data_IF_020357018277
#
_entry.id   IF_020357018277
#
_cell.length_a   1.000
_cell.length_b   1.000
_cell.length_c   1.000
_cell.angle_alpha   90.00
_cell.angle_beta   90.00
_cell.angle_gamma   90.00
#
_symmetry.space_group_name_H-M   'P 1'
#
loop_
_entity.id
_entity.type
_entity.pdbx_description
1 polymer ?
#
# COMPACT_ATOMS: atom_id res chain seq x y z
N UNK A 1 13.61 15.85 11.73
CA UNK A 1 12.34 15.87 10.78
C UNK A 1 12.89 16.77 9.83
N UNK A 2 12.46 16.74 8.30
CA UNK A 2 13.10 17.69 7.65
C UNK A 2 12.43 18.97 7.42
N UNK A 3 12.60 20.37 7.02
CA UNK A 3 12.25 21.66 7.33
C UNK A 3 10.74 21.48 6.51
N UNK A 4 9.70 22.00 6.73
CA UNK A 4 9.20 22.45 6.11
C UNK A 4 8.85 22.59 4.60
N UNK A 5 9.91 23.17 4.01
CA UNK A 5 10.01 23.54 2.38
C UNK A 5 11.04 22.74 2.00
N UNK A 6 11.16 21.42 2.20
CA UNK A 6 11.90 20.55 1.99
C UNK A 6 10.79 19.61 0.79
N UNK A 7 9.81 19.16 0.88
CA UNK A 7 8.59 18.51 0.61
C UNK A 7 8.20 19.40 -0.64
N UNK A 8 7.93 20.97 -0.57
CA UNK A 8 7.66 21.76 -1.56
C UNK A 8 7.89 21.31 -2.62
N UNK A 9 9.16 21.20 -3.22
CA UNK A 9 9.90 20.34 -4.34
C UNK A 9 9.06 19.11 -4.90
N UNK A 10 8.57 18.18 -3.71
CA UNK A 10 8.09 16.52 -4.36
C UNK A 10 5.98 16.81 -4.68
N UNK A 11 6.10 16.21 -5.66
CA UNK A 11 5.04 15.48 -6.21
C UNK A 11 4.68 14.22 -5.66
N UNK A 12 3.63 13.76 -4.70
CA UNK A 12 3.42 12.50 -4.52
C UNK A 12 2.52 11.88 -5.29
N UNK A 13 2.65 10.99 -5.22
CA UNK A 13 1.28 10.18 -6.32
C UNK A 13 1.38 8.41 -5.60
N UNK A 14 -0.19 7.85 -5.19
CA UNK A 14 0.04 6.98 -4.52
C UNK A 14 -1.54 6.45 -5.77
N UNK A 15 -0.43 5.10 -6.48
CA UNK A 15 -1.14 4.78 -7.07
C UNK A 15 -1.44 3.03 -6.39
N UNK A 16 -2.79 2.41 -5.49
CA UNK A 16 -2.62 1.25 -5.24
C UNK A 16 -4.03 0.83 -4.85
N UNK A 17 -4.13 -0.09 -4.37
CA UNK A 17 -5.26 -0.64 -3.60
C UNK A 17 -5.89 -0.22 -2.32
N UNK A 18 -7.33 -0.88 -2.36
CA UNK A 18 -8.14 0.16 -1.03
C UNK A 18 -7.46 0.16 -0.16
N UNK A 19 -6.59 -0.65 0.46
CA UNK A 19 -5.69 -0.16 1.65
C UNK A 19 -5.39 1.16 1.82
N UNK A 20 -4.55 1.87 0.49
CA UNK A 20 -4.28 3.02 0.26
C UNK A 20 -6.03 3.97 -0.08
N UNK A 21 -6.40 3.63 -0.99
CA UNK A 21 -7.68 4.49 -1.50
C UNK A 21 -8.13 5.37 -0.22
N UNK A 22 -8.91 6.12 -0.54
CA UNK A 22 -10.28 6.93 0.26
C UNK A 22 -10.82 5.94 0.42
N UNK A 23 -11.19 5.16 1.49
CA UNK A 23 -12.18 4.15 1.78
C UNK A 23 -13.39 4.61 2.60
N UNK A 24 -15.01 5.59 1.47
CA UNK A 24 -15.48 6.15 1.69
C UNK A 24 -16.65 5.22 1.82
N UNK A 25 -17.03 4.14 3.25
CA UNK A 25 -17.96 3.60 3.42
C UNK A 25 -19.09 4.85 4.09
N UNK A 26 -20.24 4.24 4.49
CA UNK A 26 -20.89 5.29 4.93
C UNK A 26 -21.06 5.27 6.67
N UNK A 27 -20.73 6.50 6.91
CA UNK A 27 -19.83 6.50 8.83
C UNK A 27 -18.68 6.60 8.78
N UNK A 28 -17.81 5.86 7.77
CA UNK A 28 -16.32 5.85 8.03
C UNK A 28 -15.65 7.09 7.09
N UNK A 29 -15.62 8.14 8.20
CA UNK A 29 -14.46 9.09 7.54
C UNK A 29 -13.22 9.08 7.02
N UNK A 30 -13.19 9.00 6.07
CA UNK A 30 -11.31 9.78 5.16
C UNK A 30 -10.21 8.99 6.15
N UNK A 31 -9.61 8.57 5.03
CA UNK A 31 -7.85 7.74 5.07
C UNK A 31 -7.35 9.30 5.09
N UNK A 32 -7.79 10.37 5.86
CA UNK A 32 -7.25 11.68 5.97
C UNK A 32 -5.70 11.37 6.47
N UNK A 33 -5.58 10.60 7.09
CA UNK A 33 -4.13 10.17 7.78
C UNK A 33 -3.08 10.38 6.74
N UNK A 34 -2.95 9.63 6.19
CA UNK A 34 -1.88 9.89 5.39
C UNK A 34 -1.46 10.86 4.55
N UNK A 35 -2.65 11.46 3.84
CA UNK A 35 -2.39 12.16 3.06
C UNK A 35 -2.25 13.73 3.95
N UNK A 36 -2.78 13.72 4.52
CA UNK A 36 -2.64 14.60 5.98
C UNK A 36 -1.33 14.79 6.25
N UNK A 37 -1.05 13.96 6.51
CA UNK A 37 0.64 13.70 7.25
C UNK A 37 1.42 13.86 6.17
N UNK A 38 1.38 14.01 5.06
CA UNK A 38 2.35 14.23 4.17
C UNK A 38 1.63 15.36 3.58
N UNK A 39 0.47 15.94 3.55
CA UNK A 39 0.60 16.97 2.88
C UNK A 39 0.87 18.33 3.69
N UNK A 40 0.92 17.93 5.61
CA UNK A 40 1.10 18.68 6.34
C UNK A 40 2.84 19.19 6.29
N UNK A 41 3.90 18.85 5.45
CA UNK A 41 5.24 18.70 5.04
C UNK A 41 5.10 19.68 3.58
N UNK A 42 3.44 20.35 3.08
CA UNK A 42 4.19 21.52 2.04
C UNK A 42 4.51 20.26 0.32
N UNK A 43 4.28 18.56 0.66
CA UNK A 43 4.21 18.37 -0.70
C UNK A 43 2.79 18.35 -1.32
N UNK A 44 2.90 18.41 -2.78
CA UNK A 44 1.57 17.69 -3.31
C UNK A 44 1.49 16.26 -3.32
N UNK A 45 0.42 16.21 -3.30
CA UNK A 45 0.01 14.45 -2.86
C UNK A 45 -1.35 14.13 -3.48
N UNK A 46 -0.97 13.60 -4.70
CA UNK A 46 -2.43 12.53 -5.23
C UNK A 46 -2.47 11.11 -4.91
N UNK A 47 -3.67 10.70 -4.35
CA UNK A 47 -4.48 9.40 -4.23
C UNK A 47 -4.97 9.11 -5.62
N UNK A 48 -4.61 8.11 -6.11
CA UNK A 48 -5.33 7.62 -7.28
C UNK A 48 -5.87 6.16 -6.83
N UNK A 49 -5.33 5.44 -5.78
CA UNK A 49 -5.41 3.86 -5.37
C UNK A 49 -7.05 3.67 -5.42
N UNK A 50 -7.56 2.37 -6.20
CA UNK A 50 -8.96 2.07 -6.69
C UNK A 50 -8.76 1.04 -6.05
N UNK A 51 -10.24 0.78 -4.75
CA UNK A 51 -10.57 -0.49 -3.81
C UNK A 51 -10.50 -1.37 -5.37
N UNK A 52 -10.08 -2.67 -5.31
CA UNK A 52 -10.37 -4.24 -5.45
C UNK A 52 -9.30 -4.29 -6.88
N UNK A 53 -8.79 -3.10 -7.22
CA UNK A 53 -7.93 -3.50 -8.15
C UNK A 53 -6.72 -4.40 -7.91
N UNK A 54 -6.21 -5.20 -9.07
CA UNK A 54 -5.12 -6.49 -8.87
C UNK A 54 -3.37 -5.32 -9.56
N UNK A 55 -2.58 -5.91 -9.62
CA UNK A 55 -0.98 -5.47 -10.26
C UNK A 55 -1.95 -5.63 -11.98
N UNK A 56 -2.63 -6.43 -12.04
CA UNK A 56 -2.89 -6.20 -13.49
C UNK A 56 -3.92 -5.16 -14.15
N UNK A 57 -4.61 -4.67 -13.42
CA UNK A 57 -5.63 -3.81 -13.48
C UNK A 57 -4.89 -2.51 -13.11
N UNK A 58 -4.36 -2.37 -12.27
CA UNK A 58 -2.98 -0.96 -12.02
C UNK A 58 -2.12 -1.15 -13.25
N UNK A 59 -1.84 -1.84 -14.14
CA UNK A 59 -1.58 -1.82 -15.15
C UNK A 59 -2.28 -1.26 -16.62
N UNK A 60 -3.05 -1.68 -16.59
CA UNK A 60 -3.88 -1.09 -17.30
C UNK A 60 -4.61 0.09 -17.39
N UNK A 61 -4.71 0.84 -15.79
CA UNK A 61 -5.38 2.24 -15.40
C UNK A 61 -4.43 3.07 -15.41
N UNK A 62 -3.53 2.99 -16.33
CA UNK A 62 -2.30 3.35 -16.44
C UNK A 62 -2.12 5.15 -16.82
N UNK A 63 -3.26 5.49 -17.37
CA UNK A 63 -3.55 7.11 -18.02
C UNK A 63 -3.80 8.00 -16.61
N UNK A 64 -4.26 7.63 -15.59
CA UNK A 64 -4.87 8.27 -14.54
C UNK A 64 -3.36 8.70 -13.99
N UNK A 65 -2.47 7.40 -13.93
CA UNK A 65 -1.40 7.90 -12.98
C UNK A 65 -0.40 8.64 -13.61
N UNK A 66 -0.55 8.95 -15.01
CA UNK A 66 0.74 9.32 -15.70
C UNK A 66 -0.13 10.84 -15.64
N UNK A 67 -1.25 11.23 -15.63
CA UNK A 67 -2.01 12.81 -15.28
C UNK A 67 -1.58 13.31 -14.53
N UNK A 68 -1.09 12.67 -13.47
CA UNK A 68 -0.77 13.47 -12.10
C UNK A 68 0.60 13.44 -11.89
N UNK A 69 1.87 13.20 -12.69
CA UNK A 69 3.15 13.34 -12.88
C UNK A 69 3.41 14.94 -13.25
N UNK A 70 4.06 15.46 -12.69
CA UNK A 70 4.44 16.70 -12.93
C UNK A 70 5.70 17.27 -13.04
N UNK A 71 5.78 18.38 -14.22
CA UNK A 71 7.40 18.65 -15.18
C UNK A 71 7.97 19.79 -13.75
N UNK A 72 8.94 19.87 -13.29
CA UNK A 72 10.01 20.68 -12.72
C UNK A 72 9.38 20.35 -11.47
N UNK A 73 8.93 19.10 -10.79
CA UNK A 73 9.23 18.34 -9.63
C UNK A 73 9.66 17.47 -9.30
N UNK A 74 10.41 16.62 -8.10
CA UNK A 74 10.59 15.56 -8.05
C UNK A 74 9.45 14.34 -7.76
N UNK A 75 9.66 13.20 -8.64
CA UNK A 75 8.22 12.71 -8.67
C UNK A 75 8.26 11.81 -7.99
N UNK A 76 7.28 11.33 -7.09
CA UNK A 76 7.49 9.83 -6.36
C UNK A 76 6.05 8.94 -6.40
N UNK A 77 6.64 8.01 -7.11
CA UNK A 77 5.46 7.01 -6.90
C UNK A 77 5.19 6.01 -5.97
N UNK A 78 4.28 5.99 -4.97
CA UNK A 78 3.84 5.24 -4.09
C UNK A 78 2.84 4.26 -4.29
N UNK A 79 3.55 2.86 -4.50
CA UNK A 79 2.58 1.80 -4.62
C UNK A 79 2.53 0.38 -4.05
N UNK A 80 1.71 -0.25 -4.39
CA UNK A 80 1.45 -1.54 -2.99
C UNK A 80 0.43 -2.15 -3.28
N UNK A 81 0.33 -3.34 -4.20
CA UNK A 81 -0.77 -3.93 -3.85
C UNK A 81 -0.15 -5.91 -3.64
N UNK A 82 -0.93 -6.69 -3.74
CA UNK A 82 -0.15 -7.85 -3.74
C UNK A 82 -2.13 -8.71 -2.94
N UNK A 83 -2.76 -8.05 -1.97
CA UNK A 83 -3.80 -8.59 -1.63
C UNK A 83 -5.06 -9.08 -2.33
N UNK A 84 -4.98 -8.31 -3.50
CA UNK A 84 -6.25 -8.86 -3.70
C UNK A 84 -6.03 -9.51 -5.63
N UNK A 85 -4.66 -9.23 -5.67
CA UNK A 85 -3.79 -10.62 -6.54
C UNK A 85 -4.34 -11.82 -6.33
N UNK A 86 -3.41 -12.12 -4.79
CA UNK A 86 -3.93 -13.72 -4.21
C UNK A 86 -5.08 -13.45 -3.63
N UNK A 87 -5.78 -12.64 -2.78
CA UNK A 87 -6.73 -13.58 -2.12
C UNK A 87 -8.41 -13.44 -3.31
N UNK A 88 -8.41 -11.85 -4.26
CA UNK A 88 -9.53 -11.84 -4.70
C UNK A 88 -9.42 -12.94 -6.05
N UNK A 89 -8.39 -12.15 -6.69
CA UNK A 89 -7.76 -12.92 -8.00
C UNK A 89 -7.43 -14.80 -8.07
N UNK A 90 -7.25 -15.15 -6.68
CA UNK A 90 -6.17 -16.33 -6.65
C UNK A 90 -4.99 -16.73 -7.38
N UNK A 91 -4.77 -15.62 -7.87
CA UNK A 91 -3.19 -15.32 -8.42
C UNK A 91 -1.83 -16.58 -7.82
N UNK A 92 -1.38 -16.95 -8.47
CA UNK A 92 -0.18 -17.64 -8.09
C UNK A 92 1.11 -16.75 -7.60
N UNK A 93 2.05 -17.02 -6.49
CA UNK A 93 3.06 -16.45 -6.52
C UNK A 93 3.82 -15.89 -7.57
N UNK A 94 4.11 -16.58 -8.37
CA UNK A 94 4.87 -16.37 -9.77
C UNK A 94 3.82 -14.96 -10.60
N UNK A 95 2.35 -15.05 -10.66
CA UNK A 95 1.90 -14.11 -11.63
C UNK A 95 1.79 -13.14 -10.87
N UNK A 96 1.65 -13.11 -9.59
CA UNK A 96 1.70 -11.80 -8.87
C UNK A 96 2.83 -10.87 -8.73
N UNK A 97 3.84 -11.40 -9.13
CA UNK A 97 5.56 -11.09 -8.81
C UNK A 97 5.49 -10.56 -10.50
N UNK A 98 5.48 -11.20 -11.55
CA UNK A 98 5.44 -11.05 -12.35
C UNK A 98 4.71 -9.61 -13.27
N UNK A 99 3.36 -10.11 -12.65
CA UNK A 99 2.48 -8.56 -12.59
C UNK A 99 3.00 -7.45 -11.91
N UNK A 100 3.30 -7.46 -10.82
CA UNK A 100 3.88 -5.93 -10.09
C UNK A 100 5.06 -5.64 -10.95
N UNK A 101 6.22 -6.88 -11.52
CA UNK A 101 7.31 -6.13 -12.13
C UNK A 101 6.39 -4.98 -13.61
N UNK A 102 5.84 -6.22 -14.35
CA UNK A 102 5.60 -5.46 -15.07
C UNK A 102 4.87 -4.09 -15.15
N UNK A 103 4.16 -3.82 -14.07
CA UNK A 103 3.04 -2.76 -13.82
C UNK A 103 4.30 -1.46 -13.62
N UNK A 104 5.40 -1.65 -12.28
CA UNK A 104 6.60 -1.03 -12.11
C UNK A 104 7.49 -0.59 -13.48
N UNK A 105 7.48 -1.43 -14.23
CA UNK A 105 8.50 -0.94 -15.72
C UNK A 105 7.25 -0.36 -16.64
N UNK A 106 6.27 -0.25 -16.48
CA UNK A 106 5.17 0.25 -17.42
C UNK A 106 5.08 1.54 -17.05
N UNK A 107 5.26 2.06 -15.46
CA UNK A 107 5.23 2.86 -14.95
C UNK A 107 6.53 3.70 -15.40
N UNK A 108 7.50 3.33 -15.20
CA UNK A 108 8.93 3.54 -15.70
C UNK A 108 9.40 4.07 -17.10
N UNK A 109 8.69 3.57 -17.32
CA UNK A 109 8.56 3.65 -18.89
C UNK A 109 7.87 4.65 -19.65
N UNK A 110 6.41 4.63 -18.99
CA UNK A 110 6.17 5.62 -19.35
C UNK A 110 6.27 7.59 -18.92
N UNK A 111 6.76 7.66 -17.65
CA UNK A 111 7.33 8.93 -17.21
C UNK A 111 8.50 8.52 -16.38
N UNK A 112 9.69 9.64 -16.41
CA UNK A 112 10.49 9.88 -15.47
C UNK A 112 9.84 10.21 -13.63
N UNK A 113 9.75 9.15 -13.25
CA UNK A 113 9.40 8.92 -11.96
C UNK A 113 10.96 8.94 -11.54
N UNK A 114 11.44 9.96 -10.32
CA UNK A 114 12.84 9.83 -10.03
C UNK A 114 12.77 9.34 -8.59
N UNK A 115 11.87 8.80 -7.73
CA UNK A 115 11.40 7.47 -7.31
C UNK A 115 10.08 6.54 -6.96
N UNK A 116 10.63 5.44 -6.64
CA UNK A 116 9.23 4.48 -6.50
C UNK A 116 9.56 3.86 -4.71
N UNK A 117 8.88 4.07 -3.97
CA UNK A 117 8.26 3.88 -2.95
C UNK A 117 7.24 2.52 -3.31
N UNK A 118 8.21 0.84 -3.10
CA UNK A 118 7.14 0.18 -3.25
C UNK A 118 7.07 -0.91 -1.74
N UNK A 119 5.41 -0.99 -1.63
CA UNK A 119 5.02 -1.11 0.07
C UNK A 119 4.45 -3.00 -0.11
N UNK A 120 5.11 -3.29 0.72
CA UNK A 120 4.86 -4.67 0.90
C UNK A 120 3.20 -4.73 1.44
N UNK A 121 2.30 -5.74 2.10
CA UNK A 121 1.26 -5.91 2.17
C UNK A 121 0.85 -6.29 3.64
N UNK A 122 -0.25 -6.25 4.57
CA UNK A 122 -0.85 -6.69 5.77
C UNK A 122 -1.44 -7.67 5.54
N UNK A 123 -1.03 -9.15 6.95
CA UNK A 123 -2.08 -10.07 6.67
C UNK A 123 -3.49 -9.63 6.65
N UNK A 124 -4.87 -10.28 6.09
CA UNK A 124 -6.06 -10.70 5.40
C UNK A 124 -6.44 -11.57 6.16
N UNK A 125 -7.61 -11.81 6.66
CA UNK A 125 -8.62 -12.84 7.24
C UNK A 125 -9.95 -12.81 6.92
N UNK A 126 -10.24 -12.80 5.56
CA UNK A 126 -11.59 -12.66 5.48
C UNK A 126 -12.29 -13.66 4.55
N UNK A 127 -11.32 -14.89 4.41
CA UNK A 127 -11.60 -16.27 4.07
C UNK A 127 -12.51 -16.99 4.52
N UNK A 128 -13.21 -17.94 4.09
CA UNK A 128 -14.39 -18.64 4.96
C UNK A 128 -13.92 -19.85 5.99
N UNK A 129 -12.49 -19.93 5.62
CA UNK A 129 -11.58 -20.94 6.47
C UNK A 129 -10.55 -20.27 7.01
N UNK A 130 -9.84 -20.94 8.39
CA UNK A 130 -8.97 -20.51 8.56
C UNK A 130 -7.59 -20.84 8.00
N UNK A 131 -7.65 -21.79 7.34
CA UNK A 131 -6.85 -22.39 6.19
C UNK A 131 -6.52 -22.12 5.32
N UNK A 132 -7.50 -21.34 4.60
CA UNK A 132 -7.50 -21.14 3.38
C UNK A 132 -6.47 -19.23 3.67
N UNK A 133 -7.08 -18.84 4.99
CA UNK A 133 -6.21 -17.59 5.19
C UNK A 133 -5.09 -17.91 5.70
N UNK A 134 -4.19 -18.51 5.79
CA UNK A 134 -2.97 -19.41 6.72
C UNK A 134 -2.37 -19.20 5.09
N UNK A 135 -2.87 -19.93 4.00
CA UNK A 135 -2.22 -20.41 2.87
C UNK A 135 -2.33 -19.07 2.16
N UNK A 136 -3.05 -18.34 2.06
CA UNK A 136 -3.58 -16.84 1.12
C UNK A 136 -2.28 -16.05 1.86
N UNK A 137 -2.97 -16.11 3.18
CA UNK A 137 -1.24 -15.30 4.00
C UNK A 137 0.42 -15.26 3.50
N UNK A 138 0.37 -16.53 3.77
CA UNK A 138 1.88 -17.40 3.23
C UNK A 138 2.23 -16.82 1.75
N UNK A 139 1.19 -16.87 0.57
CA UNK A 139 0.96 -16.45 -0.27
C UNK A 139 2.02 -15.05 -0.75
N UNK A 140 1.59 -13.93 0.23
CA UNK A 140 1.64 -12.96 0.10
C UNK A 140 2.83 -12.48 0.59
N UNK A 141 2.96 -13.54 1.96
CA UNK A 141 4.85 -13.03 2.36
C UNK A 141 5.94 -13.63 1.24
N UNK A 142 5.34 -14.34 0.57
CA UNK A 142 5.93 -15.07 -0.86
C UNK A 142 6.46 -13.73 -1.73
N UNK A 143 5.43 -13.64 -2.13
CA UNK A 143 5.28 -12.47 -3.14
C UNK A 143 5.95 -11.68 -2.34
N UNK A 144 5.91 -10.70 -1.25
CA UNK A 144 6.73 -9.52 -0.72
C UNK A 144 7.98 -9.98 -0.52
N UNK A 145 8.15 -10.92 -0.14
CA UNK A 145 9.79 -11.70 -0.09
C UNK A 145 10.67 -11.53 -1.81
N UNK A 146 9.79 -11.79 -2.26
CA UNK A 146 10.72 -11.86 -4.01
C UNK A 146 10.40 -10.11 -4.20
N UNK A 147 9.45 -8.97 -4.54
CA UNK A 147 9.80 -8.29 -4.69
C UNK A 147 10.51 -7.45 -3.59
N UNK A 148 10.53 -7.60 -2.44
CA UNK A 148 11.69 -7.02 -1.55
C UNK A 148 12.92 -7.44 -2.20
N UNK A 149 13.41 -8.58 -2.55
CA UNK A 149 14.54 -9.12 -2.91
C UNK A 149 15.28 -8.20 -3.79
N UNK A 150 14.49 -7.83 -4.95
CA UNK A 150 14.82 -7.39 -6.42
C UNK A 150 14.52 -5.74 -6.37
N UNK A 151 15.95 -5.20 -5.52
CA UNK A 151 16.17 -3.54 -5.43
C UNK A 151 16.21 -2.82 -6.75
N UNK A 152 16.00 -3.60 -7.53
CA UNK A 152 15.73 -2.84 -9.13
C UNK A 152 14.41 -2.19 -9.10
N UNK A 153 13.45 -2.65 -8.56
CA UNK A 153 11.89 -2.24 -8.50
C UNK A 153 11.69 -1.12 -8.11
N UNK A 154 12.69 -0.60 -7.05
CA UNK A 154 12.25 0.35 -5.65
C UNK A 154 13.51 1.21 -5.18
N UNK A 155 13.00 2.30 -4.67
CA UNK A 155 14.54 3.60 -4.54
C UNK A 155 13.79 3.02 -2.98
N UNK A 156 12.96 2.75 -1.99
CA UNK A 156 12.32 2.67 -0.99
C UNK A 156 11.31 1.47 -0.83
N UNK A 157 11.96 0.29 0.01
CA UNK A 157 10.79 -0.98 0.32
C UNK A 157 9.85 -0.43 1.74
N UNK A 158 8.97 -0.32 1.75
CA UNK A 158 7.81 -0.07 2.80
C UNK A 158 7.83 -1.74 3.91
N UNK A 159 8.26 -2.04 4.68
CA UNK A 159 7.58 -3.20 5.50
C UNK A 159 6.84 -3.26 7.08
N UNK A 160 5.60 -2.91 6.08
CA UNK A 160 4.49 -2.63 7.28
C UNK A 160 4.92 -3.16 8.82
N UNK A 161 4.87 -5.14 8.14
CA UNK A 161 5.09 -6.14 9.06
C UNK A 161 6.50 -5.48 10.72
N UNK A 162 7.36 -5.09 9.80
CA UNK A 162 8.66 -5.09 10.26
C UNK A 162 8.45 -3.81 11.05
N UNK A 163 8.29 -2.64 10.63
CA UNK A 163 7.63 -1.34 11.19
C UNK A 163 6.99 -1.35 12.30
N UNK A 164 5.52 -2.22 12.75
CA UNK A 164 5.03 -2.21 13.73
C UNK A 164 4.32 -3.52 13.74
N UNK A 165 5.30 -4.46 14.11
CA UNK A 165 4.88 -5.87 14.54
C UNK A 165 3.64 -6.04 15.45
N UNK A 166 3.45 -5.03 16.23
CA UNK A 166 2.58 -5.40 17.12
C UNK A 166 0.49 -5.22 16.36
N UNK A 167 0.65 -4.37 15.21
CA UNK A 167 -0.67 -4.08 14.83
C UNK A 167 -0.68 -5.47 13.67
N UNK A 168 0.48 -5.21 12.71
CA UNK A 168 0.52 -6.05 11.33
C UNK A 168 1.12 -7.35 11.50
N UNK A 169 2.17 -7.68 12.55
CA UNK A 169 2.44 -9.36 12.49
C UNK A 169 1.44 -9.70 12.83
N UNK A 170 1.40 -11.35 11.65
CA UNK A 170 0.15 -12.30 11.62
C UNK A 170 0.66 -12.89 13.49
N UNK A 171 -0.51 -13.44 14.10
CA UNK A 171 -0.12 -14.20 15.69
C UNK A 171 0.03 -15.72 14.72
N UNK A 172 0.31 -16.54 15.80
CA UNK A 172 0.46 -17.79 15.97
C UNK A 172 -0.40 -18.65 15.15
N UNK A 173 -1.55 -18.09 14.96
CA UNK A 173 -2.42 -18.60 14.17
C UNK A 173 -1.83 -18.61 12.73
N UNK A 174 -1.33 -17.59 12.26
CA UNK A 174 -0.24 -17.35 10.58
C UNK A 174 -1.64 -16.49 9.85
N UNK A 175 -2.96 -15.70 10.36
CA UNK A 175 -3.65 -15.05 9.48
C UNK A 175 -4.17 -13.70 10.71
N UNK A 176 -4.42 -14.11 12.01
CA UNK A 176 -4.77 -12.62 12.52
C UNK A 176 -3.89 -12.09 12.99
N UNK A 177 -4.14 -10.81 13.04
CA UNK A 177 -3.38 -9.83 13.56
C UNK A 177 -3.98 -8.75 14.39
N UNK A 178 -3.29 -8.20 15.55
CA UNK A 178 -3.87 -7.21 16.50
C UNK A 178 -4.75 -6.01 15.60
N UNK A 179 -4.47 -5.77 14.36
CA UNK A 179 -5.65 -4.75 13.58
C UNK A 179 -6.85 -5.05 13.52
N UNK A 180 -6.68 -6.70 13.02
CA UNK A 180 -8.19 -7.23 13.27
C UNK A 180 -8.96 -7.31 14.38
N UNK A 181 -8.78 -6.84 15.58
CA UNK A 181 -9.30 -6.87 16.64
C UNK A 181 -11.00 -6.05 16.36
N UNK A 182 -11.99 -6.52 16.66
CA UNK A 182 -13.19 -5.88 16.36
C UNK A 182 -13.65 -4.43 16.69
N UNK A 183 -12.85 -3.66 16.92
CA UNK A 183 -12.62 -1.99 16.78
C UNK A 183 -11.56 -1.74 15.91
N UNK A 184 -11.15 -2.11 15.09
CA UNK A 184 -9.78 -1.87 14.54
C UNK A 184 -9.83 -1.98 13.52
N UNK A 185 -11.04 -2.61 12.42
CA UNK A 185 -11.03 -2.78 11.30
C UNK A 185 -12.50 -2.36 10.47
N UNK A 186 -12.55 -1.98 9.42
CA UNK A 186 -14.11 -1.38 8.88
C UNK A 186 -14.74 -2.41 8.49
N UNK A 187 -15.89 -2.10 8.87
CA UNK A 187 -17.31 -2.70 9.13
C UNK A 187 -18.63 -1.91 8.34
N UNK A 188 -18.71 -1.55 7.34
CA UNK A 188 -19.38 -0.94 6.66
C UNK A 188 -20.69 -0.99 6.73
N UNK A 189 -21.15 -2.57 7.72
CA UNK A 189 -22.47 -3.25 7.15
C UNK A 189 -23.02 -3.40 8.66
N UNK A 190 -22.16 -2.72 9.35
CA UNK A 190 -22.10 -3.14 11.49
C UNK A 190 -22.45 -4.42 12.18
N UNK A 191 -21.74 -5.64 10.97
CA UNK A 191 -21.34 -7.05 11.73
C UNK A 191 -20.38 -7.25 12.03
N UNK A 192 -19.14 -8.20 11.55
CA UNK A 192 -17.86 -8.77 11.53
C UNK A 192 -17.15 -7.61 11.33
N UNK A 193 -15.72 -7.49 12.05
CA UNK A 193 -14.94 -6.83 11.27
C UNK A 193 -14.35 -7.43 10.00
N UNK A 194 -14.20 -6.46 8.87
CA UNK A 194 -13.38 -6.90 7.57
C UNK A 194 -12.85 -8.17 7.19
N UNK A 195 -11.73 -7.53 8.58
CA UNK A 195 -10.23 -8.65 8.72
C UNK A 195 -9.21 -7.91 7.23
N UNK A 196 -9.88 -6.91 7.03
CA UNK A 196 -9.18 -6.52 5.41
C UNK A 196 -8.18 -4.92 6.08
N UNK A 197 -9.10 -3.93 6.04
CA UNK A 197 -8.84 -2.73 6.45
C UNK A 197 -8.67 -2.24 7.72
N UNK A 198 -7.46 -1.59 8.11
CA UNK A 198 -7.32 -0.93 9.26
C UNK A 198 -7.96 0.46 9.42
N UNK A 199 -8.67 0.91 10.49
CA UNK A 199 -8.88 2.07 10.99
C UNK A 199 -8.55 2.47 12.36
N UNK A 200 -8.80 3.95 12.61
CA UNK A 200 -8.06 4.48 14.04
C UNK A 200 -6.73 4.30 14.03
N UNK A 201 -6.20 3.79 15.11
CA UNK A 201 -4.60 3.72 15.75
C UNK A 201 -3.85 3.05 14.76
N UNK A 202 -4.34 1.47 13.83
CA UNK A 202 -3.36 0.91 12.97
C UNK A 202 -3.08 1.59 11.76
N UNK A 203 -4.36 2.45 10.92
CA UNK A 203 -4.68 2.94 10.39
C UNK A 203 -3.32 4.24 10.57
N UNK A 204 -3.51 4.84 11.37
CA UNK A 204 -2.35 5.63 11.40
C UNK A 204 -0.60 5.70 11.72
N UNK A 205 -0.52 4.00 12.09
CA UNK A 205 0.83 3.80 12.00
C UNK A 205 0.70 3.23 10.62
N UNK A 206 0.19 2.63 9.94
CA UNK A 206 0.29 2.46 8.43
C UNK A 206 0.80 3.67 7.47
N UNK A 207 -0.26 4.81 7.39
CA UNK A 207 0.41 5.65 7.23
C UNK A 207 1.84 5.91 7.75
N UNK A 208 2.18 6.48 8.92
CA UNK A 208 3.70 6.47 9.59
C UNK A 208 4.59 5.50 8.59
N UNK A 209 4.08 4.37 9.13
CA UNK A 209 5.40 3.78 7.73
C UNK A 209 5.49 3.87 6.42
N UNK A 210 4.55 4.73 5.61
CA UNK A 210 4.94 5.16 4.05
C UNK A 210 5.72 6.25 4.46
N UNK A 211 5.09 7.37 5.60
CA UNK A 211 6.19 8.20 5.71
C UNK A 211 7.33 8.27 6.05
N UNK A 212 7.41 7.02 6.91
CA UNK A 212 9.16 6.67 7.11
C UNK A 212 9.63 6.25 6.11
N UNK A 213 9.28 5.13 4.94
CA UNK A 213 9.65 4.76 3.81
C UNK A 213 9.98 6.13 2.78
N UNK A 214 9.27 7.09 2.80
CA UNK A 214 9.25 8.64 2.11
C UNK A 214 10.69 9.02 2.70
N UNK A 215 10.97 9.15 3.73
CA UNK A 215 11.99 9.76 4.52
C UNK A 215 13.23 8.79 4.55
N UNK A 216 13.02 7.46 3.91
CA UNK A 216 14.51 6.59 3.84
C UNK A 216 15.21 7.11 2.69
N UNK A 217 14.44 7.52 1.24
CA UNK A 217 14.55 8.58 0.25
C UNK A 217 16.16 8.86 0.30
N UNK A 218 17.35 8.72 0.06
CA UNK A 218 18.85 9.79 -0.61
C UNK A 218 18.01 10.63 -1.58
N UNK A 219 17.33 11.80 -0.74
CA UNK A 219 16.32 12.70 -1.82
C UNK A 219 17.69 13.94 -1.71
N UNK A 220 18.41 13.90 -3.02
CA UNK A 220 19.84 14.62 -3.26
C UNK A 220 19.82 16.03 -3.96
#
# INVERSE_FOLDING_TARGET
>A
ARSAGFYETYNIVVDANSLFARWVAPGIQDVAGFKNLIQSTGANVSNCAIPGQTWADMTKNATDVQGLWRDGKKNILVTGETTNSIFVEGATVAKTVADAKAYIAARRASQKWDYVVLCGTIPRGDKATAQENVEMNKRILDVDSQLKADTTLYDSWVDFRAFSPEWFQARADGYTAKFMDSTATCNPTGGRPDMIHPIGAPRDVFANAIADGLNRLSLA
#
